data_IF_136147753151
#
_entry.id   IF_136147753151
#
_cell.length_a   1.000
_cell.length_b   1.000
_cell.length_c   1.000
_cell.angle_alpha   90.00
_cell.angle_beta   90.00
_cell.angle_gamma   90.00
#
_symmetry.space_group_name_H-M   'P 1'
#
loop_
_entity.id
_entity.type
_entity.pdbx_description
1 polymer ?
#
# COMPACT_ATOMS: atom_id res chain seq x y z
N UNK A 1 24.95 -13.47 -5.37
CA UNK A 1 24.50 -13.06 -4.17
C UNK A 1 23.25 -13.74 -3.42
N UNK A 2 23.51 -13.71 -2.56
CA UNK A 2 22.02 -14.95 -1.81
C UNK A 2 21.83 -13.58 -0.75
N UNK A 3 20.75 -13.13 -0.93
CA UNK A 3 20.01 -12.41 0.27
C UNK A 3 19.45 -13.12 1.20
N UNK A 4 19.79 -13.43 2.37
CA UNK A 4 19.64 -14.25 3.37
C UNK A 4 17.90 -13.70 4.08
N UNK A 5 16.85 -14.26 4.38
CA UNK A 5 15.90 -13.89 4.67
C UNK A 5 15.58 -12.77 5.72
N UNK A 6 16.74 -13.45 7.02
CA UNK A 6 17.25 -12.27 7.94
C UNK A 6 17.18 -11.15 7.28
N UNK A 7 17.97 -10.68 6.32
CA UNK A 7 18.12 -9.13 6.01
C UNK A 7 17.47 -8.46 5.30
N UNK A 8 16.25 -8.76 4.70
CA UNK A 8 15.59 -8.74 4.18
C UNK A 8 14.08 -8.02 5.25
N UNK A 9 13.62 -9.00 6.04
CA UNK A 9 13.29 -9.11 7.20
C UNK A 9 13.88 -7.84 8.29
N UNK A 10 15.10 -8.07 8.70
CA UNK A 10 15.03 -6.75 9.42
C UNK A 10 15.21 -5.15 8.75
N UNK A 11 15.48 -5.00 7.37
CA UNK A 11 15.33 -3.87 6.50
C UNK A 11 13.66 -3.44 6.75
N UNK A 12 12.54 -4.74 6.71
CA UNK A 12 11.32 -4.43 6.47
C UNK A 12 10.54 -4.23 7.91
N UNK A 13 11.25 -4.39 9.12
CA UNK A 13 11.25 -3.56 10.32
C UNK A 13 11.55 -3.16 10.74
N UNK A 14 12.63 -2.52 10.22
CA UNK A 14 13.42 -1.06 10.70
C UNK A 14 12.80 0.09 10.20
N UNK A 15 12.77 0.22 8.97
CA UNK A 15 12.27 1.35 8.55
C UNK A 15 10.53 1.41 8.55
N UNK A 16 10.33 2.77 9.19
CA UNK A 16 9.11 3.67 9.33
C UNK A 16 8.96 3.69 8.09
N UNK A 17 7.65 3.72 7.47
CA UNK A 17 7.54 3.60 5.98
C UNK A 17 7.45 4.43 5.08
N UNK A 18 8.10 5.59 5.21
CA UNK A 18 7.06 6.88 4.66
C UNK A 18 8.89 7.24 4.23
N UNK A 19 9.71 7.04 3.27
CA UNK A 19 10.39 7.48 2.44
C UNK A 19 10.30 7.24 1.05
N UNK A 20 9.92 8.60 0.67
CA UNK A 20 9.23 8.90 -0.50
C UNK A 20 10.64 8.98 -1.35
N UNK A 21 10.42 8.24 -2.89
CA UNK A 21 11.45 7.97 -3.82
C UNK A 21 11.18 8.56 -4.86
N UNK A 22 12.01 9.82 -5.80
CA UNK A 22 11.27 10.12 -6.81
C UNK A 22 11.18 8.77 -7.50
N UNK A 23 10.52 8.43 -8.70
CA UNK A 23 10.64 7.46 -9.74
C UNK A 23 11.01 8.30 -10.80
N UNK A 24 12.49 7.91 -11.12
CA UNK A 24 13.49 8.19 -12.37
C UNK A 24 12.50 7.85 -13.98
N UNK A 25 11.76 6.88 -13.52
CA UNK A 25 11.29 6.26 -14.97
C UNK A 25 10.13 6.61 -15.32
N UNK A 26 9.69 7.67 -14.12
CA UNK A 26 7.98 8.10 -15.15
C UNK A 26 8.35 8.74 -16.26
N UNK A 27 7.74 9.34 -16.84
CA UNK A 27 7.46 9.88 -18.38
C UNK A 27 8.00 11.12 -18.19
N UNK A 28 8.97 12.17 -18.60
CA UNK A 28 9.49 13.52 -17.57
C UNK A 28 8.59 14.60 -16.99
N UNK A 29 6.97 14.34 -17.53
CA UNK A 29 6.13 15.03 -17.21
C UNK A 29 4.91 14.46 -16.46
N UNK A 30 5.43 13.36 -15.55
CA UNK A 30 5.08 12.80 -14.68
C UNK A 30 5.52 12.73 -13.62
N UNK A 31 5.51 13.73 -12.18
CA UNK A 31 5.71 13.69 -11.56
C UNK A 31 5.03 12.32 -10.02
N UNK A 32 5.89 11.21 -10.20
CA UNK A 32 6.10 9.76 -9.74
C UNK A 32 6.72 9.65 -8.16
N UNK A 33 5.82 9.58 -7.20
CA UNK A 33 6.83 9.34 -6.20
C UNK A 33 6.72 7.64 -5.57
N UNK A 34 7.17 6.91 -5.06
CA UNK A 34 7.25 5.29 -4.50
C UNK A 34 7.08 5.05 -3.27
N UNK A 35 7.00 5.09 -1.99
CA UNK A 35 7.21 4.49 -0.91
C UNK A 35 6.33 3.17 -0.28
N UNK A 36 7.36 2.30 0.49
CA UNK A 36 7.01 1.10 0.88
C UNK A 36 6.12 1.13 2.08
N UNK A 37 5.08 0.38 2.43
CA UNK A 37 3.97 0.15 3.25
C UNK A 37 3.54 -0.96 3.01
N UNK A 38 3.44 -1.70 4.63
CA UNK A 38 3.65 -3.31 4.70
C UNK A 38 4.36 -4.02 3.96
N UNK A 39 5.55 -3.83 3.27
CA UNK A 39 6.10 -4.40 2.30
C UNK A 39 5.75 -4.19 1.10
N UNK A 40 4.39 -3.19 0.58
CA UNK A 40 3.71 -3.00 -0.92
C UNK A 40 3.93 -1.90 -1.24
N UNK A 41 4.64 -1.48 -2.53
CA UNK A 41 4.65 -0.25 -2.76
C UNK A 41 3.44 0.93 -2.99
N UNK A 42 3.57 1.51 -2.21
CA UNK A 42 2.27 2.92 -2.65
C UNK A 42 2.81 4.01 -3.70
N UNK A 43 2.28 4.57 -4.46
CA UNK A 43 2.82 5.22 -5.56
C UNK A 43 1.58 6.62 -5.28
N UNK A 44 2.67 8.15 -5.62
CA UNK A 44 2.15 8.88 -4.98
C UNK A 44 1.57 9.74 -6.82
N UNK A 45 1.27 9.46 -7.85
CA UNK A 45 1.09 10.94 -8.64
C UNK A 45 0.66 11.58 -9.08
N UNK A 46 1.60 13.18 -9.40
CA UNK A 46 0.36 13.90 -9.96
C UNK A 46 0.26 13.37 -11.29
N UNK A 47 -1.72 13.89 -11.67
CA UNK A 47 -2.29 13.51 -12.88
C UNK A 47 -2.67 14.73 -13.77
N UNK A 48 -3.27 14.59 -14.89
CA UNK A 48 -3.31 15.64 -15.51
C UNK A 48 -4.44 16.68 -15.44
N UNK A 49 -5.39 16.12 -14.19
CA UNK A 49 -6.15 16.98 -13.41
C UNK A 49 -5.66 18.40 -12.28
N UNK A 50 -4.40 18.13 -12.22
CA UNK A 50 -3.31 18.96 -11.63
C UNK A 50 -3.39 18.04 -10.29
N UNK A 51 -4.12 17.18 -9.69
CA UNK A 51 -4.08 16.85 -8.75
C UNK A 51 -3.19 16.18 -8.01
N UNK A 52 -2.86 15.44 -6.76
CA UNK A 52 -2.22 14.46 -6.13
C UNK A 52 -3.37 13.35 -6.18
N UNK A 53 -2.62 11.89 -6.36
CA UNK A 53 -3.29 10.77 -5.74
C UNK A 53 -2.52 9.88 -5.42
N UNK A 54 -2.59 9.12 -4.22
CA UNK A 54 -2.24 7.88 -4.03
C UNK A 54 -3.09 6.46 -4.31
N UNK A 55 -2.21 5.39 -5.15
CA UNK A 55 -2.32 4.37 -5.23
C UNK A 55 -1.57 3.30 -4.47
N UNK A 56 -2.64 2.40 -3.64
CA UNK A 56 -1.97 1.68 -3.02
C UNK A 56 -2.82 0.05 -2.76
N UNK A 57 -2.37 -1.31 -3.27
CA UNK A 57 -2.53 -2.50 -3.69
C UNK A 57 -4.29 -2.30 -4.63
N UNK A 58 -4.03 -1.53 -5.57
CA UNK A 58 -5.38 -1.64 -6.11
C UNK A 58 -6.31 -0.40 -6.14
N UNK A 59 -6.10 0.17 -5.04
CA UNK A 59 -6.79 1.11 -4.53
C UNK A 59 -6.60 2.88 -4.23
N UNK A 60 -7.22 3.85 -5.01
CA UNK A 60 -7.09 4.68 -5.04
C UNK A 60 -7.72 5.88 -4.43
N UNK A 61 -7.12 6.86 -3.85
CA UNK A 61 -7.38 7.64 -3.24
C UNK A 61 -8.41 9.35 -4.12
N UNK A 62 -8.94 10.18 -2.97
CA UNK A 62 -9.57 11.23 -3.37
C UNK A 62 -8.99 12.36 -3.56
N UNK A 63 -8.88 13.19 -4.65
CA UNK A 63 -7.87 14.47 -5.30
C UNK A 63 -7.37 15.47 -3.98
N UNK A 64 -6.17 15.11 -3.93
CA UNK A 64 -5.36 16.43 -2.50
C UNK A 64 -4.26 17.43 -4.05
N UNK A 65 -4.71 18.19 -2.98
CA UNK A 65 -3.99 19.52 -4.00
C UNK A 65 -2.84 19.94 -4.10
N UNK A 66 -1.73 19.11 -2.66
CA UNK A 66 -0.56 19.45 -2.27
C UNK A 66 -0.07 18.65 -2.19
N UNK A 67 1.50 18.67 -2.86
CA UNK A 67 2.26 17.48 -2.38
C UNK A 67 2.72 16.64 -0.83
N UNK A 68 3.04 17.80 -0.09
CA UNK A 68 3.25 17.45 1.19
C UNK A 68 1.91 17.21 1.78
N UNK A 69 0.56 17.66 1.36
CA UNK A 69 -0.56 17.17 1.91
C UNK A 69 -1.16 15.37 1.90
N UNK A 70 -0.90 15.17 0.56
CA UNK A 70 -0.36 13.71 -0.14
C UNK A 70 0.27 13.01 0.64
N UNK A 71 1.49 13.33 0.82
CA UNK A 71 2.49 12.91 1.56
C UNK A 71 2.25 12.42 3.00
N UNK A 72 1.16 13.60 3.64
CA UNK A 72 0.61 13.48 5.19
C UNK A 72 -0.47 12.81 5.37
N UNK A 73 -1.33 12.18 3.99
CA UNK A 73 -2.41 11.70 4.13
C UNK A 73 -2.30 10.07 3.66
N UNK A 74 -1.06 9.86 3.36
CA UNK A 74 -0.72 8.30 3.00
C UNK A 74 -0.83 7.12 3.99
N UNK A 75 -0.19 7.83 5.25
CA UNK A 75 -0.66 6.46 6.29
C UNK A 75 -1.83 6.10 6.65
N UNK A 76 -2.85 7.15 6.64
CA UNK A 76 -4.09 7.18 6.79
C UNK A 76 -4.69 5.71 5.76
N UNK A 77 -4.50 6.75 4.69
CA UNK A 77 -4.91 5.69 3.53
C UNK A 77 -4.71 4.39 3.69
N UNK A 78 -3.33 4.51 3.21
CA UNK A 78 -3.20 2.75 3.87
C UNK A 78 -3.68 2.20 4.70
N UNK A 79 -3.62 2.70 6.02
CA UNK A 79 -4.82 1.79 6.70
C UNK A 79 -6.27 1.56 6.67
N UNK A 80 -6.64 2.42 5.75
CA UNK A 80 -8.18 2.51 5.57
C UNK A 80 -8.44 1.19 4.44
N UNK A 81 -7.28 1.09 3.36
CA UNK A 81 -7.14 -0.09 2.38
C UNK A 81 -7.02 -1.39 3.40
N UNK A 82 -6.07 -1.09 4.13
CA UNK A 82 -5.83 -2.95 4.47
C UNK A 82 -6.52 -3.04 5.49
N UNK A 83 -7.52 -2.27 6.48
CA UNK A 83 -8.92 -2.82 6.62
C UNK A 83 -9.95 -3.03 6.25
N UNK A 84 -9.50 -2.60 4.69
CA UNK A 84 -10.98 -2.60 4.24
C UNK A 84 -10.43 -3.91 3.19
N UNK A 85 -9.52 -4.44 3.19
CA UNK A 85 -8.96 -5.77 2.76
C UNK A 85 -9.37 -6.99 3.82
N UNK A 86 -9.03 -6.46 4.75
CA UNK A 86 -9.27 -7.25 5.99
C UNK A 86 -10.89 -7.47 6.32
N UNK A 87 -11.61 -7.03 6.28
CA UNK A 87 -12.92 -6.88 5.78
C UNK A 87 -13.81 -8.02 4.99
N UNK A 88 -12.48 -7.90 3.83
CA UNK A 88 -13.24 -8.88 2.71
C UNK A 88 -12.45 -10.27 3.28
N UNK A 89 -11.65 -10.84 4.00
CA UNK A 89 -12.05 -11.76 4.35
C UNK A 89 -12.47 -12.48 5.67
N UNK A 90 -13.19 -13.86 4.67
CA UNK A 90 -14.11 -14.32 5.13
C UNK A 90 -13.37 -15.28 6.64
N UNK A 91 -13.68 -14.72 7.18
CA UNK A 91 -13.16 -16.66 8.18
C UNK A 91 -14.29 -17.61 7.77
N UNK A 92 -13.66 -18.45 7.61
CA UNK A 92 -14.12 -19.68 7.38
C UNK A 92 -14.88 -20.06 8.15
N UNK A 93 -16.30 -20.65 7.76
CA UNK A 93 -17.06 -21.22 9.07
C UNK A 93 -16.47 -22.50 8.77
N UNK A 94 -16.52 -23.16 9.94
CA UNK A 94 -16.19 -24.52 10.04
C UNK A 94 -16.88 -25.41 9.95
N UNK A 95 -16.61 -26.33 8.81
CA UNK A 95 -17.53 -27.40 7.85
C UNK A 95 -17.97 -28.33 9.55
N UNK A 96 -19.41 -27.80 9.91
CA UNK A 96 -19.71 -28.70 11.00
C UNK A 96 -20.28 -29.90 9.87
N UNK A 97 -19.49 -30.82 10.37
CA UNK A 97 -20.16 -32.24 9.46
C UNK A 97 -20.71 -32.28 10.10
N UNK A 98 -22.41 -32.38 10.56
CA UNK A 98 -23.39 -33.24 11.36
C UNK A 98 -24.23 -33.87 9.96
N UNK A 99 -23.50 -34.96 9.74
CA UNK A 99 -24.20 -36.08 9.29
C UNK A 99 -24.21 -37.70 9.72
N UNK A 100 -25.25 -37.82 10.14
CA UNK A 100 -25.65 -39.39 11.06
C UNK A 100 -24.95 -40.32 11.57
N UNK A 101 -24.50 -40.77 12.17
CA UNK A 101 -23.94 -42.23 12.84
C UNK A 101 -25.07 -43.30 11.82
N UNK A 102 -24.78 -44.30 11.27
CA UNK A 102 -25.25 -45.43 10.88
C UNK A 102 -23.87 -46.17 11.00
#
# INVERSE_FOLDING_TARGET
MLLTTTDERARFLAFAQQHWIADQHAAHDTHSYTALFAGHPAHLQFETDGAWRLYYLGFRSERIFHLADARRAAPAFVRDVLAHMMALVVDGEPRTSDGPAV
#
